data_IF_137821408611
#
_entry.id   IF_137821408611
#
_cell.length_a   1.000
_cell.length_b   1.000
_cell.length_c   1.000
_cell.angle_alpha   90.00
_cell.angle_beta   90.00
_cell.angle_gamma   90.00
#
_symmetry.space_group_name_H-M   'P 1'
#
loop_
_entity.id
_entity.type
_entity.pdbx_description
1 polymer ?
#
# COMPACT_ATOMS: atom_id res chain seq x y z
N UNK A 1 4.42 32.72 32.63
CA UNK A 1 5.01 32.41 31.98
C UNK A 1 4.35 30.80 32.30
N UNK A 2 4.33 29.92 31.23
CA UNK A 2 4.16 29.78 30.13
C UNK A 2 3.02 29.70 28.88
N UNK A 3 3.28 29.93 28.17
CA UNK A 3 2.02 29.38 26.97
C UNK A 3 2.74 28.73 26.47
N UNK A 4 1.65 27.48 26.49
CA UNK A 4 2.33 26.02 26.07
C UNK A 4 1.91 26.43 24.35
N UNK A 5 2.94 26.55 23.68
CA UNK A 5 3.10 26.13 22.38
C UNK A 5 1.77 25.50 21.87
N UNK A 6 0.56 25.39 20.76
CA UNK A 6 0.09 24.76 20.38
C UNK A 6 1.35 24.02 19.09
N UNK A 7 1.51 22.75 19.01
CA UNK A 7 2.05 22.21 17.62
C UNK A 7 1.75 22.62 16.77
N UNK A 8 1.44 22.97 15.97
CA UNK A 8 1.32 23.76 14.97
C UNK A 8 1.31 22.43 14.09
N UNK A 9 -0.06 21.61 13.42
CA UNK A 9 0.12 20.37 12.73
C UNK A 9 0.55 20.38 11.48
N UNK A 10 2.02 20.37 10.98
CA UNK A 10 2.68 20.64 9.97
C UNK A 10 1.73 19.53 8.80
N UNK A 11 1.07 20.69 7.67
CA UNK A 11 0.64 20.58 6.96
C UNK A 11 1.59 20.67 5.45
N UNK A 12 1.42 18.53 4.92
CA UNK A 12 2.37 18.84 3.71
C UNK A 12 2.41 18.78 2.22
N UNK A 13 2.42 18.89 1.11
CA UNK A 13 1.58 18.33 -0.19
C UNK A 13 0.99 16.98 -0.01
N UNK A 14 0.42 16.31 -1.32
CA UNK A 14 -0.15 15.18 -1.69
C UNK A 14 0.32 14.58 -3.07
N UNK A 15 0.93 15.87 -3.40
CA UNK A 15 1.49 15.58 -4.90
C UNK A 15 2.73 15.61 -5.22
N UNK A 16 3.60 15.12 -6.23
CA UNK A 16 5.03 15.27 -6.05
C UNK A 16 5.43 16.58 -6.56
N UNK A 17 4.10 17.16 -7.55
CA UNK A 17 4.46 18.80 -7.78
C UNK A 17 4.43 19.68 -7.04
N UNK A 18 3.70 19.11 -5.81
CA UNK A 18 3.30 20.01 -4.50
C UNK A 18 4.77 20.25 -3.81
N UNK A 19 5.35 19.17 -3.73
CA UNK A 19 6.98 18.80 -3.43
C UNK A 19 7.89 19.09 -4.08
N UNK A 20 7.18 19.95 -5.19
CA UNK A 20 8.75 20.51 -6.51
C UNK A 20 9.40 19.69 -7.17
N UNK A 21 8.67 18.24 -7.27
CA UNK A 21 9.36 16.97 -7.87
C UNK A 21 8.21 16.29 -9.20
N UNK A 22 9.18 15.64 -10.25
CA UNK A 22 7.95 14.79 -11.25
C UNK A 22 8.84 13.85 -11.14
N UNK A 23 8.12 12.31 -11.86
CA UNK A 23 8.87 11.57 -12.32
C UNK A 23 9.68 11.59 -13.56
N UNK A 24 10.85 11.63 -14.03
CA UNK A 24 11.11 11.66 -15.77
C UNK A 24 10.97 9.93 -16.27
N UNK A 25 11.32 9.81 -17.44
CA UNK A 25 11.29 8.56 -17.86
C UNK A 25 11.48 7.65 -17.88
N UNK A 26 12.53 7.55 -16.47
CA UNK A 26 13.33 6.37 -15.72
C UNK A 26 12.70 5.93 -14.88
N UNK A 27 11.81 6.66 -13.93
CA UNK A 27 10.54 6.66 -13.19
C UNK A 27 11.66 7.24 -11.61
N UNK A 28 12.55 8.20 -12.07
CA UNK A 28 13.50 8.66 -11.40
C UNK A 28 12.82 9.77 -10.71
N UNK A 29 12.68 9.98 -9.20
CA UNK A 29 12.21 11.51 -8.95
C UNK A 29 13.47 13.05 -8.85
N UNK A 30 12.93 13.93 -9.59
CA UNK A 30 13.59 14.57 -9.81
C UNK A 30 13.14 16.19 -9.81
N UNK A 31 13.74 17.26 -9.68
CA UNK A 31 13.26 18.34 -9.29
C UNK A 31 13.00 18.86 -10.53
N UNK A 32 11.25 19.87 -9.91
CA UNK A 32 10.88 20.98 -10.66
C UNK A 32 11.28 22.27 -10.25
N UNK A 33 11.99 23.21 -11.30
CA UNK A 33 12.61 23.99 -10.88
C UNK A 33 12.32 25.69 -11.53
N UNK A 34 11.36 26.27 -11.18
CA UNK A 34 10.44 27.26 -11.76
C UNK A 34 9.44 26.67 -12.81
N UNK A 35 8.84 25.83 -12.09
CA UNK A 35 7.70 24.78 -13.68
C UNK A 35 9.12 24.47 -14.24
N UNK A 36 9.90 24.00 -14.64
CA UNK A 36 10.91 22.90 -15.95
C UNK A 36 10.95 21.73 -14.84
N UNK A 37 11.29 21.29 -15.47
CA UNK A 37 11.66 19.58 -15.32
C UNK A 37 13.01 19.57 -14.99
N UNK A 38 14.06 18.98 -14.15
CA UNK A 38 15.17 19.10 -14.35
C UNK A 38 16.11 17.71 -14.35
N UNK A 39 17.26 17.72 -13.71
CA UNK A 39 17.81 16.08 -13.89
C UNK A 39 18.54 16.67 -12.08
N UNK A 40 18.12 17.28 -11.67
CA UNK A 40 18.61 17.29 -10.29
C UNK A 40 17.53 16.13 -8.99
N UNK A 41 18.63 15.16 -8.64
CA UNK A 41 18.12 14.45 -7.51
C UNK A 41 17.26 14.64 -6.61
N UNK A 42 16.19 13.55 -5.76
CA UNK A 42 16.17 14.16 -4.46
C UNK A 42 17.23 14.83 -3.30
N UNK A 43 16.06 15.79 -2.47
CA UNK A 43 17.41 16.61 -1.76
C UNK A 43 16.83 15.93 0.02
N UNK A 44 17.04 15.24 0.91
CA UNK A 44 16.80 15.15 2.28
C UNK A 44 17.06 16.70 2.79
N UNK A 45 17.76 17.62 2.41
CA UNK A 45 18.03 19.06 3.87
C UNK A 45 16.88 19.90 3.36
N UNK A 46 15.83 19.76 2.89
CA UNK A 46 14.92 20.70 2.50
C UNK A 46 14.92 22.01 3.07
N UNK A 47 15.51 21.70 4.83
CA UNK A 47 15.15 23.17 6.48
C UNK A 47 16.62 22.63 6.65
N UNK A 48 17.40 23.84 6.87
CA UNK A 48 19.00 23.54 7.35
C UNK A 48 19.18 23.45 8.70
N UNK A 49 19.24 21.84 9.11
CA UNK A 49 19.53 21.97 10.97
C UNK A 49 17.87 21.84 11.37
N UNK A 50 17.05 21.54 10.69
CA UNK A 50 15.73 21.39 10.92
C UNK A 50 15.35 19.88 10.69
N UNK A 51 16.41 18.70 11.60
CA UNK A 51 15.62 17.53 11.48
C UNK A 51 14.40 16.76 11.50
N UNK A 52 14.02 17.28 12.54
CA UNK A 52 12.07 17.02 12.67
C UNK A 52 11.83 17.28 11.23
N UNK A 53 11.59 18.58 10.52
CA UNK A 53 10.76 19.06 9.84
C UNK A 53 11.29 18.12 8.83
N UNK A 54 12.56 17.88 8.27
CA UNK A 54 13.26 16.98 7.06
C UNK A 54 12.70 15.70 7.35
N UNK A 55 12.50 14.61 8.51
CA UNK A 55 12.09 14.08 8.66
C UNK A 55 10.62 13.73 8.03
N UNK A 56 9.73 14.66 8.98
CA UNK A 56 8.41 14.77 8.39
C UNK A 56 7.86 15.17 7.00
N UNK A 57 9.23 16.01 6.32
CA UNK A 57 9.12 16.25 4.71
C UNK A 57 9.23 15.06 3.83
N UNK A 58 9.81 14.14 4.31
CA UNK A 58 10.71 13.38 3.35
C UNK A 58 9.53 11.84 3.77
N UNK A 59 9.24 11.76 5.26
CA UNK A 59 7.55 10.91 5.04
C UNK A 59 6.51 11.16 4.42
N UNK A 60 6.15 12.60 4.58
CA UNK A 60 5.00 13.05 3.40
C UNK A 60 4.72 12.49 1.99
N UNK A 61 6.43 12.82 1.72
CA UNK A 61 6.67 12.98 -0.19
C UNK A 61 6.80 10.99 -0.62
N UNK A 62 7.11 10.33 0.64
CA UNK A 62 7.17 8.72 0.73
C UNK A 62 6.17 7.80 0.45
N UNK A 63 4.97 8.60 0.94
CA UNK A 63 3.32 8.68 1.06
C UNK A 63 2.94 8.98 -0.11
N UNK A 64 3.62 9.92 -1.01
CA UNK A 64 2.64 10.40 -2.28
C UNK A 64 3.14 9.06 -3.41
N UNK A 65 4.95 8.72 -3.50
CA UNK A 65 5.30 7.92 -4.04
C UNK A 65 4.57 6.49 -3.78
N UNK A 66 4.44 5.95 -2.59
CA UNK A 66 3.49 4.64 -1.90
C UNK A 66 2.46 4.55 -2.75
N UNK A 67 2.02 6.15 -2.67
CA UNK A 67 0.52 5.94 -3.75
C UNK A 67 0.72 5.75 -5.13
N UNK A 68 1.50 6.32 -5.91
CA UNK A 68 2.05 6.47 -6.85
C UNK A 68 2.37 4.64 -7.48
N UNK A 69 3.03 3.75 -6.55
CA UNK A 69 3.42 2.82 -6.59
C UNK A 69 2.21 1.50 -6.62
N UNK A 70 1.17 1.71 -5.96
CA UNK A 70 0.06 1.60 -5.71
C UNK A 70 -0.79 1.51 -6.32
N UNK A 71 -0.93 2.84 -7.27
CA UNK A 71 -1.88 3.13 -8.37
C UNK A 71 -1.14 2.52 -9.46
N UNK A 72 0.18 2.02 -9.61
CA UNK A 72 0.53 0.87 -11.01
C UNK A 72 0.43 0.05 -10.93
N UNK A 73 0.12 -0.21 -9.67
CA UNK A 73 -0.91 -2.09 -9.69
C UNK A 73 -1.74 -2.43 -11.00
N UNK A 74 -2.81 -1.19 -10.51
CA UNK A 74 -4.25 -1.36 -11.53
C UNK A 74 -3.79 -0.40 -12.64
N UNK A 75 -3.34 0.44 -12.93
CA UNK A 75 -3.35 1.36 -14.23
C UNK A 75 -2.51 0.61 -14.90
N UNK A 76 -1.38 0.36 -14.83
CA UNK A 76 -0.20 0.14 -15.29
C UNK A 76 -0.01 -1.53 -16.07
N UNK A 77 -0.09 -2.41 -14.27
CA UNK A 77 -0.09 -3.73 -14.49
C UNK A 77 -1.21 -4.39 -14.38
N UNK A 78 -2.55 -3.78 -14.67
CA UNK A 78 -3.89 -4.33 -14.69
C UNK A 78 -4.04 -5.11 -13.84
N UNK A 79 -3.63 -5.31 -12.64
CA UNK A 79 -3.95 -6.16 -11.39
C UNK A 79 -5.41 -5.75 -11.05
N UNK A 80 -6.33 -6.32 -10.50
CA UNK A 80 -7.36 -6.08 -9.96
C UNK A 80 -7.29 -6.28 -7.85
N UNK A 81 -7.69 -4.26 -7.67
CA UNK A 81 -7.45 -4.50 -6.05
C UNK A 81 -8.55 -5.45 -5.56
N UNK A 82 -8.56 -6.62 -4.73
CA UNK A 82 -9.86 -7.22 -4.03
C UNK A 82 -9.24 -6.72 -2.46
N UNK A 83 -10.64 -6.15 -2.22
CA UNK A 83 -11.40 -6.08 -0.79
C UNK A 83 -11.27 -7.29 0.08
N UNK A 84 -10.11 -7.47 1.12
CA UNK A 84 -10.05 -8.45 2.31
C UNK A 84 -11.25 -8.05 3.77
N UNK A 85 -11.66 -8.82 4.16
CA UNK A 85 -12.20 -10.04 4.09
C UNK A 85 -12.85 -10.58 2.77
N UNK A 86 -12.91 -11.48 2.23
CA UNK A 86 -14.04 -11.59 0.95
C UNK A 86 -15.36 -12.03 1.75
N UNK A 87 -16.03 -11.56 0.95
CA UNK A 87 -18.34 -11.69 1.63
C UNK A 87 -18.09 -12.97 1.83
N UNK A 88 -17.71 -13.82 1.27
CA UNK A 88 -18.10 -15.39 1.09
C UNK A 88 -17.36 -15.81 2.18
N UNK A 89 -16.41 -15.44 2.88
CA UNK A 89 -15.62 -15.89 4.16
C UNK A 89 -16.53 -15.19 5.43
N UNK A 90 -16.76 -14.47 5.24
CA UNK A 90 -17.81 -13.81 6.48
C UNK A 90 -19.35 -14.29 6.62
N UNK A 91 -19.05 -15.36 5.80
CA UNK A 91 -20.85 -15.31 5.70
C UNK A 91 -20.34 -17.41 5.92
N UNK A 92 -19.52 -17.87 5.25
CA UNK A 92 -19.20 -19.43 5.62
C UNK A 92 -19.13 -19.84 7.12
N UNK A 93 -19.02 -20.17 8.00
CA UNK A 93 -18.57 -21.31 9.18
C UNK A 93 -17.46 -20.48 9.64
N UNK A 94 -16.71 -19.74 8.92
CA UNK A 94 -14.85 -20.11 8.79
C UNK A 94 -14.06 -19.17 9.96
N UNK A 95 -14.99 -17.75 9.66
CA UNK A 95 -14.56 -17.46 10.74
C UNK A 95 -15.30 -17.51 12.39
N UNK A 96 -14.59 -17.16 13.31
CA UNK A 96 -15.07 -17.41 14.90
C UNK A 96 -16.75 -17.05 14.91
N UNK A 97 -17.62 -17.54 15.59
CA UNK A 97 -18.61 -17.41 15.54
C UNK A 97 -18.95 -15.74 16.65
N UNK A 98 -18.33 -15.57 17.12
CA UNK A 98 -18.23 -13.95 17.93
C UNK A 98 -17.25 -13.00 16.49
N UNK A 99 -16.94 -13.32 15.35
CA UNK A 99 -17.05 -12.71 14.65
C UNK A 99 -17.56 -12.57 13.35
N UNK A 100 -18.52 -13.05 13.33
CA UNK A 100 -19.55 -12.87 12.77
C UNK A 100 -20.21 -11.88 13.15
N UNK A 101 -19.96 -10.92 12.31
CA UNK A 101 -20.67 -9.14 11.83
C UNK A 101 -21.73 -9.73 11.67
N UNK A 102 -23.21 -9.13 11.73
CA UNK A 102 -24.62 -9.21 11.61
C UNK A 102 -24.44 -8.60 10.04
N UNK A 103 -23.28 -9.00 9.42
CA UNK A 103 -23.66 -8.49 7.80
C UNK A 103 -24.78 -9.75 7.89
N UNK A 104 -25.93 -8.72 7.56
CA UNK A 104 -27.07 -8.68 6.59
C UNK A 104 -26.39 -9.01 4.96
N UNK A 105 -27.01 -10.15 4.11
CA UNK A 105 -26.86 -10.72 3.10
C UNK A 105 -27.00 -9.50 1.97
N UNK A 106 -27.13 -8.93 2.47
CA UNK A 106 -28.15 -7.48 1.36
C UNK A 106 -27.46 -6.21 2.09
N UNK A 107 -26.81 -6.09 2.90
CA UNK A 107 -25.80 -5.04 3.11
C UNK A 107 -24.31 -5.01 2.52
N UNK A 108 -24.24 -4.36 1.11
CA UNK A 108 -23.16 -4.42 0.47
C UNK A 108 -22.60 -3.50 1.15
N UNK A 109 -22.84 -3.20 1.97
CA UNK A 109 -21.61 -1.99 2.77
C UNK A 109 -20.91 -2.66 3.88
N UNK A 110 -20.35 -3.84 3.95
CA UNK A 110 -19.96 -4.56 4.87
C UNK A 110 -19.07 -3.34 6.01
N UNK A 111 -19.94 -3.48 7.23
CA UNK A 111 -18.97 -1.82 7.80
C UNK A 111 -17.66 -2.10 8.75
N UNK A 112 -17.05 -3.03 8.43
CA UNK A 112 -16.06 -3.72 9.49
C UNK A 112 -14.49 -3.27 8.75
N UNK A 113 -13.41 -3.26 9.45
CA UNK A 113 -12.20 -2.90 9.08
C UNK A 113 -11.82 -3.52 7.77
N UNK A 114 -11.65 -3.75 6.80
CA UNK A 114 -11.17 -3.64 5.56
C UNK A 114 -9.48 -3.81 5.29
N UNK A 115 -8.99 -4.95 4.47
CA UNK A 115 -7.54 -4.65 3.76
C UNK A 115 -7.72 -4.73 2.45
N UNK A 116 -6.83 -4.82 1.77
CA UNK A 116 -6.70 -5.30 0.19
C UNK A 116 -5.62 -5.50 -0.24
N UNK A 117 -5.79 -6.28 -1.46
CA UNK A 117 -4.89 -7.45 -2.14
C UNK A 117 -5.29 -7.03 -3.37
N UNK A 118 -3.74 -7.61 -4.59
CA UNK A 118 -3.77 -7.24 -5.84
C UNK A 118 -3.87 -8.39 -6.59
N UNK A 119 -4.72 -9.00 -7.35
CA UNK A 119 -4.53 -10.05 -8.33
C UNK A 119 -4.86 -9.89 -9.54
N UNK A 120 -3.95 -10.68 -10.93
CA UNK A 120 -3.96 -10.76 -12.30
C UNK A 120 -5.72 -11.58 -12.27
N UNK A 121 -6.01 -11.01 -13.51
CA UNK A 121 -7.32 -11.45 -13.66
C UNK A 121 -7.61 -13.02 -13.64
N UNK A 122 -6.48 -13.36 -14.15
CA UNK A 122 -6.07 -15.17 -14.08
C UNK A 122 -5.80 -15.78 -13.04
N UNK A 123 -5.74 -15.24 -11.91
CA UNK A 123 -4.41 -15.67 -10.51
C UNK A 123 -5.61 -16.87 -9.63
N UNK A 124 -6.72 -17.28 -9.86
CA UNK A 124 -7.27 -18.73 -9.70
C UNK A 124 -7.54 -19.15 -10.61
N UNK A 125 -6.94 -19.13 -11.70
CA UNK A 125 -7.43 -20.01 -12.99
C UNK A 125 -6.42 -20.70 -13.62
N UNK A 126 -5.16 -19.71 -13.56
CA UNK A 126 -3.64 -19.91 -14.44
C UNK A 126 -2.81 -21.24 -13.97
N UNK A 127 -2.49 -21.85 -15.10
CA UNK A 127 -1.93 -23.02 -14.89
C UNK A 127 -0.92 -23.44 -14.80
N UNK A 128 0.28 -22.42 -15.65
CA UNK A 128 1.62 -22.13 -15.50
C UNK A 128 1.87 -21.81 -14.63
N UNK A 129 1.35 -20.76 -13.39
CA UNK A 129 2.12 -21.10 -12.48
C UNK A 129 1.74 -19.42 -11.68
N UNK A 130 1.71 -18.95 -10.02
CA UNK A 130 1.25 -18.31 -9.68
C UNK A 130 2.73 -17.75 -8.67
N UNK A 131 3.09 -16.26 -8.65
CA UNK A 131 4.20 -15.95 -7.97
C UNK A 131 3.03 -14.73 -7.17
N UNK A 132 3.20 -15.04 -5.92
CA UNK A 132 3.14 -14.32 -4.10
C UNK A 132 3.85 -13.25 -3.98
N UNK A 133 3.65 -11.93 -3.80
CA UNK A 133 4.58 -10.93 -3.45
C UNK A 133 4.20 -10.32 -2.24
N UNK A 134 5.04 -10.22 -1.42
CA UNK A 134 4.84 -9.90 0.06
C UNK A 134 5.92 -8.87 0.06
N UNK A 135 5.36 -7.50 0.61
CA UNK A 135 6.04 -6.30 1.33
C UNK A 135 6.80 -6.66 2.33
N UNK A 136 8.04 -5.98 2.86
CA UNK A 136 8.38 -6.60 4.12
C UNK A 136 7.81 -5.55 5.18
N UNK A 137 8.24 -5.66 6.33
CA UNK A 137 7.35 -4.89 7.29
C UNK A 137 7.56 -3.14 7.41
N UNK A 138 6.75 -3.03 8.36
CA UNK A 138 6.52 -1.00 8.41
C UNK A 138 6.27 -0.03 7.93
N UNK A 139 6.62 0.66 7.16
CA UNK A 139 5.45 1.87 5.94
C UNK A 139 5.47 1.40 4.46
N UNK A 140 5.79 0.15 4.47
CA UNK A 140 5.87 -0.02 3.22
C UNK A 140 4.82 -0.69 2.65
N UNK A 141 4.11 -0.21 1.62
CA UNK A 141 2.79 -0.31 1.22
C UNK A 141 2.88 -1.53 0.31
N UNK A 142 1.82 -1.83 -1.02
CA UNK A 142 1.79 -3.12 -1.48
C UNK A 142 2.76 -2.84 -2.50
N UNK A 143 3.44 -3.76 -3.65
CA UNK A 143 3.50 -3.36 -5.01
C UNK A 143 5.44 -2.37 -4.51
N UNK A 144 5.58 -2.57 -3.28
CA UNK A 144 7.32 -1.50 -2.88
C UNK A 144 8.21 -2.78 -2.32
N UNK A 145 9.56 -2.41 -2.39
CA UNK A 145 9.85 -2.81 -1.65
C UNK A 145 10.96 -1.99 -0.48
N UNK A 146 11.39 -0.82 -0.92
CA UNK A 146 11.94 0.18 -0.03
C UNK A 146 11.49 1.73 -0.65
N UNK A 147 11.00 2.04 0.19
CA UNK A 147 10.91 4.00 -0.04
C UNK A 147 12.05 4.90 0.04
N UNK A 148 13.08 4.42 0.37
CA UNK A 148 14.58 5.54 0.48
C UNK A 148 15.00 4.96 -1.29
N UNK A 149 14.72 3.60 -1.55
CA UNK A 149 15.53 2.96 -3.09
C UNK A 149 14.27 3.82 -3.96
N UNK A 150 13.50 3.95 -4.00
CA UNK A 150 12.24 4.48 -4.93
C UNK A 150 12.46 6.09 -5.36
N UNK A 151 13.07 7.22 -3.77
CA UNK A 151 12.93 8.06 -3.92
C UNK A 151 14.76 8.41 -4.35
N UNK A 152 15.43 7.46 -3.86
CA UNK A 152 16.79 7.92 -4.81
C UNK A 152 17.25 7.46 -5.97
N UNK A 153 17.04 6.27 -6.00
CA UNK A 153 17.23 5.27 -7.56
C UNK A 153 16.01 5.63 -8.26
N UNK A 154 15.10 5.05 -8.32
CA UNK A 154 13.87 4.89 -9.19
C UNK A 154 12.43 4.30 -8.76
N UNK A 155 11.29 4.06 -9.46
CA UNK A 155 10.48 3.60 -8.96
C UNK A 155 10.74 1.61 -9.48
N UNK A 156 11.34 1.60 -10.42
CA UNK A 156 11.44 0.66 -10.92
C UNK A 156 12.26 -0.38 -9.80
N UNK A 157 13.48 -0.10 -9.36
CA UNK A 157 14.35 -0.46 -8.42
C UNK A 157 14.04 -0.62 -7.17
N UNK A 158 13.19 -0.01 -6.62
CA UNK A 158 12.10 0.30 -5.41
C UNK A 158 11.05 -0.31 -5.33
N UNK A 159 10.11 -0.88 -6.38
CA UNK A 159 9.57 -1.61 -6.60
C UNK A 159 9.36 -2.86 -7.09
N UNK A 160 7.76 -3.74 -6.70
CA UNK A 160 7.59 -5.08 -7.53
C UNK A 160 7.59 -4.50 -9.04
N UNK A 161 7.53 -3.93 -9.53
CA UNK A 161 7.33 -3.51 -10.86
C UNK A 161 7.93 -4.45 -11.62
N UNK A 162 9.31 -4.85 -11.75
CA UNK A 162 9.96 -5.36 -12.60
C UNK A 162 9.81 -7.48 -12.25
N UNK A 163 9.27 -7.58 -10.76
CA UNK A 163 9.20 -8.94 -10.71
C UNK A 163 7.86 -9.16 -11.67
N UNK A 164 6.78 -7.84 -11.58
CA UNK A 164 5.64 -8.41 -11.80
C UNK A 164 5.50 -8.46 -13.37
N UNK A 165 6.27 -7.62 -14.08
CA UNK A 165 7.05 -7.50 -15.69
C UNK A 165 7.37 -8.84 -15.87
N UNK A 166 8.40 -9.64 -14.84
CA UNK A 166 9.22 -11.13 -15.26
C UNK A 166 8.23 -11.96 -15.27
N UNK A 167 7.15 -12.08 -13.90
CA UNK A 167 6.07 -13.11 -14.47
C UNK A 167 5.25 -13.18 -15.38
N UNK A 168 4.16 -11.98 -15.57
CA UNK A 168 3.82 -11.86 -16.71
C UNK A 168 4.49 -12.52 -18.43
N UNK A 169 5.90 -12.33 -18.25
CA UNK A 169 6.93 -12.60 -19.50
C UNK A 169 6.44 -14.30 -19.80
N UNK A 170 6.52 -14.79 -18.38
CA UNK A 170 6.63 -15.84 -18.16
C UNK A 170 4.89 -16.60 -18.63
N UNK A 171 4.38 -15.96 -18.53
CA UNK A 171 2.65 -16.38 -17.97
C UNK A 171 2.19 -16.66 -17.04
N UNK A 172 2.80 -16.36 -16.05
CA UNK A 172 2.38 -16.50 -14.63
C UNK A 172 1.88 -15.63 -14.16
N UNK A 173 0.27 -15.98 -13.27
CA UNK A 173 -0.78 -14.69 -12.53
C UNK A 173 0.59 -14.49 -11.04
N UNK A 174 -0.59 -13.27 -10.92
CA UNK A 174 0.43 -12.17 -10.29
C UNK A 174 -0.80 -12.24 -8.83
N UNK A 175 0.11 -12.45 -7.69
CA UNK A 175 -0.99 -11.88 -6.40
C UNK A 175 0.44 -11.35 -5.26
N UNK A 176 -0.09 -9.70 -5.06
CA UNK A 176 0.54 -9.31 -3.87
C UNK A 176 -0.40 -8.79 -2.63
N UNK A 177 0.16 -9.11 -1.86
CA UNK A 177 -0.70 -9.45 -0.42
C UNK A 177 -0.28 -7.71 0.45
N UNK A 178 -1.48 -7.67 1.42
CA UNK A 178 -0.69 -6.60 1.89
C UNK A 178 -0.80 -6.97 3.80
N UNK A 179 0.62 -7.43 4.02
CA UNK A 179 0.68 -7.62 5.20
C UNK A 179 0.71 -7.08 6.42
N UNK A 180 0.85 -5.39 6.14
CA UNK A 180 0.98 -4.40 6.80
C UNK A 180 -0.32 -3.72 7.28
N UNK A 181 -1.51 -4.30 6.33
CA UNK A 181 -2.78 -3.78 6.83
C UNK A 181 -3.59 -4.72 7.62
N UNK A 182 -3.39 -4.84 9.14
CA UNK A 182 -4.39 -5.89 9.81
C UNK A 182 -5.01 -4.90 10.36
N UNK A 183 -5.26 -3.97 10.68
CA UNK A 183 -6.61 -3.14 11.77
C UNK A 183 -6.49 -1.54 10.72
N UNK A 184 -7.34 -1.23 11.40
CA UNK A 184 -8.37 0.56 10.75
C UNK A 184 -7.91 1.13 12.30
N UNK A 185 -7.44 2.16 12.56
CA UNK A 185 -7.78 3.61 13.49
C UNK A 185 -9.45 3.79 13.21
N UNK A 186 -10.14 4.18 14.49
CA UNK A 186 -10.86 4.58 14.33
C UNK A 186 -10.76 6.10 15.15
N UNK A 187 -10.40 7.13 14.35
CA UNK A 187 -10.13 8.48 14.87
C UNK A 187 -11.16 9.16 16.06
N UNK A 188 -12.42 8.71 15.84
CA UNK A 188 -13.51 9.33 16.60
C UNK A 188 -13.70 8.72 18.15
N UNK A 189 -12.94 7.44 17.71
CA UNK A 189 -13.41 6.28 19.33
C UNK A 189 -12.14 6.21 20.11
N UNK A 190 -11.91 7.21 20.56
CA UNK A 190 -10.57 7.60 21.43
C UNK A 190 -9.06 6.46 21.31
N UNK A 191 -9.02 6.31 19.38
CA UNK A 191 -7.88 5.40 18.79
C UNK A 191 -7.91 3.60 19.64
N UNK A 192 -9.46 3.31 19.55
CA UNK A 192 -9.89 1.64 19.36
C UNK A 192 -9.08 1.00 17.96
N UNK A 193 -8.70 0.43 17.76
CA UNK A 193 -8.15 -0.14 16.63
C UNK A 193 -9.45 -0.75 16.71
N UNK A 194 -9.76 -1.49 15.58
CA UNK A 194 -10.49 -2.83 14.57
C UNK A 194 -9.37 -3.39 13.70
N UNK A 195 -9.51 -4.52 14.60
CA UNK A 195 -8.68 -5.64 13.41
C UNK A 195 -9.13 -6.15 12.62
N UNK A 196 -8.82 -6.70 11.32
CA UNK A 196 -9.33 -6.68 10.11
C UNK A 196 -9.60 -8.58 10.20
N UNK A 197 -11.14 -9.24 10.25
CA UNK A 197 -11.21 -10.70 10.70
C UNK A 197 -10.27 -11.51 9.43
N UNK A 198 -9.92 -12.19 10.26
CA UNK A 198 -9.00 -13.42 9.47
C UNK A 198 -7.28 -12.74 8.73
N UNK A 199 -7.36 -11.05 9.06
CA UNK A 199 -6.28 -10.87 8.49
C UNK A 199 -5.30 -9.93 9.84
N UNK A 200 -5.27 -10.41 11.02
CA UNK A 200 -4.99 -9.54 11.87
C UNK A 200 -3.93 -9.49 12.72
N UNK A 201 -2.91 -10.57 11.88
CA UNK A 201 -1.43 -10.31 11.99
C UNK A 201 -0.65 -10.55 10.75
N UNK A 202 0.02 -10.01 10.42
CA UNK A 202 1.23 -10.15 8.96
C UNK A 202 0.96 -12.11 8.77
N UNK A 203 1.26 -12.74 9.64
CA UNK A 203 0.86 -14.39 9.30
C UNK A 203 -0.30 -14.61 9.02
N UNK A 204 -1.85 -14.51 10.03
CA UNK A 204 -2.86 -14.07 9.40
C UNK A 204 -3.24 -13.98 8.18
N UNK A 205 -2.55 -12.79 7.92
CA UNK A 205 -3.38 -12.45 6.68
C UNK A 205 -2.75 -13.16 5.25
N UNK A 206 -1.42 -13.66 5.17
CA UNK A 206 -0.98 -14.32 4.47
C UNK A 206 -1.97 -15.58 4.52
N UNK A 207 -2.04 -16.30 5.66
CA UNK A 207 -2.33 -17.28 5.94
C UNK A 207 -3.92 -17.65 5.27
N UNK A 208 -4.89 -16.43 5.33
CA UNK A 208 -5.95 -16.13 4.89
C UNK A 208 -6.05 -15.78 3.73
N UNK A 209 -4.72 -15.58 2.57
CA UNK A 209 -4.94 -15.14 1.58
C UNK A 209 -4.78 -16.59 0.91
N UNK A 210 -3.99 -17.88 1.51
CA UNK A 210 -3.68 -19.05 1.41
C UNK A 210 -5.00 -19.64 1.16
N UNK A 211 -5.71 -19.93 2.79
CA UNK A 211 -7.15 -20.55 2.18
C UNK A 211 -8.09 -20.33 1.18
N UNK A 212 -7.93 -18.82 1.38
CA UNK A 212 -8.94 -18.36 0.54
C UNK A 212 -9.10 -18.99 -0.75
N UNK A 213 -7.79 -19.20 -1.32
CA UNK A 213 -7.26 -19.32 -3.18
C UNK A 213 -7.28 -20.77 -2.93
N UNK A 214 -6.80 -21.28 -1.87
CA UNK A 214 -7.02 -23.28 -2.11
C UNK A 214 -8.27 -24.06 -2.48
N UNK A 215 -9.15 -22.74 -1.15
CA UNK A 215 -11.31 -22.90 -1.87
C UNK A 215 -11.82 -22.82 -2.59
N UNK A 216 -10.86 -21.63 -3.53
CA UNK A 216 -11.46 -21.35 -4.78
C UNK A 216 -11.09 -22.19 -6.24
N UNK A 217 -10.17 -22.93 -6.06
CA UNK A 217 -10.06 -23.79 -6.92
C UNK A 217 -10.88 -25.76 -6.74
#
# INVERSE_FOLDING_TARGET
MGNTTSSERRVFPDTLSGFGYHLNAQGQLRHVDTGKFTHQPFEYEVKKGDREYNQAHYEALADVVSTIVENDLTNKYNLKRQTIPLLQDLTRHRLDASLRMTVDPDDQDMTGAKSHIYLSSDALSNTEGLVILIQGSGAVRPGQWARSVIINDSLQMGSMGPFIDEAKQRGWAVLIANPNRNDVDHADQQGRREFIPGSESPEAHVSYIWDAFESSG
#
